data_IF_613898564408
#
_entry.id   IF_613898564408
#
_cell.length_a   1.000
_cell.length_b   1.000
_cell.length_c   1.000
_cell.angle_alpha   90.00
_cell.angle_beta   90.00
_cell.angle_gamma   90.00
#
_symmetry.space_group_name_H-M   'P 1'
#
loop_
_entity.id
_entity.type
_entity.pdbx_description
1 polymer ?
#
# COMPACT_ATOMS: atom_id res chain seq x y z
N UNK A 1 14.06 -14.16 -0.82
CA UNK A 1 12.33 -13.74 -0.29
C UNK A 1 12.91 -12.07 0.01
N UNK A 2 11.89 -11.83 -0.23
CA UNK A 2 11.77 -10.33 -0.07
C UNK A 2 10.38 -9.67 0.37
N UNK A 3 10.22 -8.63 0.61
CA UNK A 3 8.77 -7.86 1.23
C UNK A 3 8.46 -7.11 -0.10
N UNK A 4 6.99 -7.07 -0.23
CA UNK A 4 6.43 -6.38 -1.36
C UNK A 4 6.48 -4.95 -1.82
N UNK A 5 6.39 -4.24 -0.82
CA UNK A 5 6.71 -3.14 -0.30
C UNK A 5 8.48 -2.26 -1.04
N UNK A 6 9.13 -3.27 -0.98
CA UNK A 6 10.38 -2.76 -1.37
C UNK A 6 10.96 -3.54 -2.68
N UNK A 7 9.70 -4.43 -3.01
CA UNK A 7 10.15 -5.44 -4.58
C UNK A 7 9.91 -3.77 -6.02
N UNK A 8 10.81 -3.64 -6.55
CA UNK A 8 10.73 -2.79 -7.81
C UNK A 8 10.38 -3.13 -9.12
N UNK A 9 11.46 -4.34 -9.42
CA UNK A 9 11.27 -5.34 -10.48
C UNK A 9 11.84 -6.95 -11.05
N UNK A 10 11.31 -7.67 -11.62
CA UNK A 10 11.85 -8.84 -11.85
C UNK A 10 11.28 -9.33 -13.23
N UNK A 11 12.47 -9.47 -14.02
CA UNK A 11 12.21 -10.77 -15.48
C UNK A 11 10.69 -11.53 -14.95
N UNK A 12 9.93 -11.19 -16.52
CA UNK A 12 8.68 -12.32 -16.50
C UNK A 12 8.91 -13.63 -16.40
N UNK A 13 9.95 -14.22 -16.52
CA UNK A 13 10.61 -15.32 -16.50
C UNK A 13 10.84 -16.07 -15.07
N UNK A 14 11.12 -15.53 -14.40
CA UNK A 14 11.12 -15.48 -13.12
C UNK A 14 9.81 -15.93 -11.92
N UNK A 15 10.35 -17.13 -12.05
CA UNK A 15 8.77 -17.88 -11.12
C UNK A 15 8.91 -17.20 -9.56
N UNK A 16 7.54 -16.62 -8.96
CA UNK A 16 7.20 -16.40 -7.68
C UNK A 16 5.93 -16.73 -6.95
N UNK A 17 6.03 -17.14 -5.87
CA UNK A 17 4.92 -17.44 -4.68
C UNK A 17 4.89 -15.99 -3.78
N UNK A 18 3.77 -15.20 -3.99
CA UNK A 18 3.15 -14.70 -2.94
C UNK A 18 3.11 -15.83 -1.46
N UNK A 19 3.30 -15.54 -0.14
CA UNK A 19 3.38 -15.63 1.28
C UNK A 19 2.72 -15.11 1.68
N UNK A 20 1.93 -15.09 2.92
CA UNK A 20 1.57 -14.52 3.62
C UNK A 20 2.64 -14.72 4.85
N UNK A 21 3.19 -13.90 5.90
CA UNK A 21 4.03 -14.07 6.62
C UNK A 21 3.12 -14.65 7.81
N UNK A 22 1.96 -14.92 8.06
CA UNK A 22 1.21 -15.41 9.25
C UNK A 22 0.09 -16.69 8.67
N UNK A 23 0.16 -18.04 9.32
CA UNK A 23 -1.28 -18.45 9.35
C UNK A 23 -2.12 -18.84 10.54
N UNK A 24 -2.15 -17.67 11.06
CA UNK A 24 -3.13 -17.65 12.37
C UNK A 24 -4.12 -16.29 11.65
N UNK A 25 -5.05 -16.86 12.61
CA UNK A 25 -6.35 -15.91 12.29
C UNK A 25 -6.66 -14.49 12.63
N UNK A 26 -5.52 -13.85 13.04
CA UNK A 26 -4.95 -12.46 12.76
C UNK A 26 -4.84 -11.59 11.59
N UNK A 27 -6.26 -10.62 11.16
CA UNK A 27 -6.06 -9.77 10.61
C UNK A 27 -5.60 -9.30 9.29
N UNK A 28 -5.88 -9.82 8.41
CA UNK A 28 -5.40 -9.29 7.12
C UNK A 28 -5.38 -7.46 6.91
N UNK A 29 -6.25 -6.49 8.08
CA UNK A 29 -7.26 -5.63 7.76
C UNK A 29 -6.78 -4.31 8.83
N UNK A 30 -5.48 -4.02 8.99
CA UNK A 30 -4.85 -2.89 10.11
C UNK A 30 -4.30 -2.48 9.51
N UNK A 31 -2.89 -2.79 8.99
CA UNK A 31 -1.42 -2.00 8.07
C UNK A 31 -1.32 -1.97 6.92
N UNK A 32 -1.71 -2.68 5.98
CA UNK A 32 -1.10 -2.52 4.34
C UNK A 32 0.44 -2.21 4.45
N UNK A 33 1.27 -3.42 4.17
CA UNK A 33 0.83 -4.81 3.56
C UNK A 33 2.12 -5.57 3.50
N UNK A 34 1.78 -7.02 4.56
CA UNK A 34 2.74 -7.42 4.95
C UNK A 34 2.49 -9.42 4.04
N UNK A 35 3.18 -9.00 2.58
CA UNK A 35 3.32 -9.86 1.81
C UNK A 35 4.82 -10.40 1.32
N UNK A 36 5.02 -11.18 1.76
CA UNK A 36 6.49 -11.95 0.92
C UNK A 36 6.28 -12.74 0.03
N UNK A 37 7.19 -11.62 -1.44
CA UNK A 37 7.46 -12.54 -2.48
C UNK A 37 8.82 -13.74 -2.47
N UNK A 38 8.67 -14.86 -2.69
CA UNK A 38 9.36 -15.55 -3.10
C UNK A 38 10.02 -16.20 -4.16
N UNK A 39 10.54 -15.89 -4.50
CA UNK A 39 11.83 -15.80 -5.90
C UNK A 39 12.42 -17.23 -6.46
N UNK A 40 12.21 -17.99 -7.18
CA UNK A 40 12.61 -19.07 -7.84
C UNK A 40 13.02 -19.30 -9.38
N UNK A 41 14.67 -19.28 -8.99
CA UNK A 41 14.97 -19.82 -10.42
C UNK A 41 16.04 -18.35 -11.15
N UNK A 42 16.49 -18.28 -11.97
CA UNK A 42 17.62 -17.02 -12.15
C UNK A 42 16.76 -16.24 -12.87
N UNK A 43 17.58 -15.04 -12.16
CA UNK A 43 16.54 -13.76 -12.53
C UNK A 43 17.09 -13.02 -11.67
N UNK A 44 17.59 -11.69 -12.06
CA UNK A 44 17.93 -10.39 -11.64
C UNK A 44 16.71 -9.57 -10.87
N UNK A 45 16.41 -10.09 -9.28
CA UNK A 45 15.11 -8.86 -8.46
C UNK A 45 15.92 -7.59 -8.30
N UNK A 46 15.16 -6.33 -8.71
CA UNK A 46 15.61 -5.49 -8.08
C UNK A 46 14.60 -4.65 -7.06
N UNK A 47 15.52 -4.23 -5.78
CA UNK A 47 15.19 -3.88 -4.60
C UNK A 47 15.07 -2.49 -4.41
N UNK A 48 14.49 -1.82 -3.63
CA UNK A 48 14.94 -0.45 -3.09
C UNK A 48 14.87 0.14 -2.01
N UNK A 49 15.61 0.28 -1.21
CA UNK A 49 15.95 0.54 0.11
C UNK A 49 15.23 1.13 1.28
N UNK A 50 14.21 2.63 0.35
CA UNK A 50 12.97 2.80 0.91
C UNK A 50 12.03 2.66 0.41
N UNK A 51 10.80 2.57 1.54
CA UNK A 51 9.46 2.21 0.64
C UNK A 51 8.97 3.75 0.98
N UNK A 52 8.67 4.27 -0.49
CA UNK A 52 7.28 5.40 -1.01
C UNK A 52 6.55 5.21 -0.19
N UNK A 53 5.58 4.67 -0.04
CA UNK A 53 4.12 4.24 0.76
C UNK A 53 4.31 4.26 1.96
N UNK A 54 5.29 3.90 2.85
CA UNK A 54 5.41 4.38 4.46
C UNK A 54 5.95 5.63 4.60
N UNK A 55 6.92 6.33 3.34
CA UNK A 55 7.08 7.33 3.61
C UNK A 55 5.60 8.70 3.50
N UNK A 56 5.09 8.42 2.91
CA UNK A 56 4.03 9.21 2.42
C UNK A 56 2.71 9.19 3.39
N UNK A 57 2.43 7.72 3.96
CA UNK A 57 1.68 8.09 5.59
C UNK A 57 2.70 8.52 6.01
N UNK A 58 3.78 8.83 6.92
CA UNK A 58 4.54 9.30 7.86
C UNK A 58 4.42 10.90 7.13
N UNK A 59 4.46 11.38 6.17
CA UNK A 59 4.22 13.13 5.29
C UNK A 59 3.01 13.22 5.69
N UNK A 60 1.62 12.41 5.79
CA UNK A 60 0.16 13.10 5.76
C UNK A 60 0.03 13.11 7.19
N UNK A 61 0.79 13.17 8.37
CA UNK A 61 0.81 13.44 9.56
C UNK A 61 0.95 15.62 9.45
N UNK A 62 1.88 15.43 8.72
CA UNK A 62 2.44 16.89 8.57
C UNK A 62 2.12 18.14 7.38
N UNK A 63 1.21 17.31 6.15
CA UNK A 63 0.87 18.15 5.63
C UNK A 63 -0.83 17.97 6.32
N UNK A 64 -1.52 19.43 6.45
CA UNK A 64 -2.76 19.59 6.91
C UNK A 64 -3.60 19.28 5.58
N UNK A 65 -4.57 17.66 5.56
CA UNK A 65 -4.98 17.60 4.51
C UNK A 65 -6.48 19.27 4.45
N UNK A 66 -5.91 19.41 3.59
CA UNK A 66 -7.23 20.62 3.50
C UNK A 66 -8.48 19.83 3.21
N UNK A 67 -9.74 20.41 4.39
CA UNK A 67 -11.42 19.81 3.83
C UNK A 67 -11.65 20.38 3.34
N UNK A 68 -11.35 19.87 1.66
CA UNK A 68 -12.29 20.14 0.86
C UNK A 68 -13.67 18.48 0.84
N UNK A 69 -14.15 18.97 2.01
CA UNK A 69 -15.38 18.04 1.95
C UNK A 69 -16.92 18.06 2.31
N UNK A 70 -17.76 18.18 1.03
CA UNK A 70 -18.82 19.22 1.28
C UNK A 70 -19.98 18.14 2.24
N UNK A 71 -20.42 19.45 3.53
CA UNK A 71 -21.44 18.65 4.22
C UNK A 71 -22.47 19.99 4.48
N UNK A 72 -22.52 21.05 3.70
CA UNK A 72 -23.10 22.07 4.20
C UNK A 72 -24.35 23.01 3.13
N UNK A 73 -23.82 22.39 2.20
CA UNK A 73 -24.53 22.73 0.38
C UNK A 73 -26.05 22.41 0.21
N UNK A 74 -25.97 20.90 0.76
CA UNK A 74 -27.18 20.18 0.80
C UNK A 74 -28.12 20.89 1.08
N UNK A 75 -27.75 21.10 2.35
CA UNK A 75 -29.49 21.64 3.33
C UNK A 75 -29.96 23.36 2.37
N UNK A 76 -28.92 23.95 1.60
CA UNK A 76 -29.04 25.10 1.24
C UNK A 76 -30.20 25.10 -0.15
N UNK A 77 -29.80 23.50 -0.81
CA UNK A 77 -30.79 23.59 -1.97
C UNK A 77 -32.01 22.69 -2.01
N UNK A 78 -32.50 22.93 -0.67
CA UNK A 78 -33.64 22.38 -0.41
C UNK A 78 -34.88 23.68 0.48
N UNK A 79 -33.82 24.62 0.49
CA UNK A 79 -34.85 25.85 0.75
C UNK A 79 -34.74 27.08 0.13
N UNK A 80 -34.81 26.10 -1.38
CA UNK A 80 -34.51 27.29 -2.49
C UNK A 80 -34.85 26.52 -3.68
N UNK A 81 -36.63 26.48 -3.27
CA UNK A 81 -37.34 26.20 -4.87
C UNK A 81 -37.07 27.10 -6.06
#
# INVERSE_FOLDING_TARGET
IVDNSHLVAWPETTQYKIEKASSGWFSSLKSGEVLICRFYGPGRILIQTRNPQAFGQWIRGFVSPSSSGGGAISTITSLID
#
